data_IF_752639127184
#
_entry.id   IF_752639127184
#
_cell.length_a   1.000
_cell.length_b   1.000
_cell.length_c   1.000
_cell.angle_alpha   90.00
_cell.angle_beta   90.00
_cell.angle_gamma   90.00
#
_symmetry.space_group_name_H-M   'P 1'
#
loop_
_entity.id
_entity.type
_entity.pdbx_description
1 polymer ?
#
# COMPACT_ATOMS: atom_id res chain seq x y z
N UNK A 1 1.58 2.59 21.28
CA UNK A 1 2.91 2.99 20.34
C UNK A 1 4.12 2.46 20.50
N UNK A 2 4.03 1.49 19.68
CA UNK A 2 5.57 0.74 19.48
C UNK A 2 6.14 1.57 18.35
N UNK A 3 7.62 2.06 18.97
CA UNK A 3 8.12 2.74 18.06
C UNK A 3 9.19 1.27 17.49
N UNK A 4 9.10 1.57 15.89
CA UNK A 4 10.18 1.01 15.03
C UNK A 4 11.21 1.97 14.51
N UNK A 5 12.29 1.63 14.34
CA UNK A 5 13.21 2.69 13.58
C UNK A 5 13.64 1.97 12.05
N UNK A 6 14.13 3.19 11.48
CA UNK A 6 14.60 2.35 9.89
C UNK A 6 13.97 1.59 8.99
N UNK A 7 14.32 1.09 7.69
CA UNK A 7 13.64 -0.14 6.66
C UNK A 7 12.80 -1.19 7.86
N UNK A 8 13.89 -1.87 8.69
CA UNK A 8 13.59 -3.01 9.24
C UNK A 8 12.16 -2.81 10.23
N UNK A 9 12.36 -1.56 10.65
CA UNK A 9 10.89 -1.07 11.40
C UNK A 9 10.14 -1.01 10.18
N UNK A 10 10.00 -0.55 9.10
CA UNK A 10 9.36 0.09 8.35
C UNK A 10 8.34 -0.97 7.64
N UNK A 11 9.04 -2.12 6.96
CA UNK A 11 9.21 -3.18 7.16
C UNK A 11 8.38 -4.53 7.66
N UNK A 12 8.81 -4.46 8.70
CA UNK A 12 8.41 -5.17 10.13
C UNK A 12 7.08 -4.64 10.49
N UNK A 13 6.88 -3.38 10.53
CA UNK A 13 5.28 -3.12 10.87
C UNK A 13 4.75 -3.19 9.94
N UNK A 14 4.52 -3.21 8.53
CA UNK A 14 3.93 -3.89 7.54
C UNK A 14 3.32 -5.61 7.81
N UNK A 15 4.96 -6.23 7.62
CA UNK A 15 4.87 -7.51 7.73
C UNK A 15 3.64 -7.77 9.27
N UNK A 16 3.75 -7.48 10.08
CA UNK A 16 2.75 -7.95 10.93
C UNK A 16 1.84 -8.15 11.04
N UNK A 17 1.16 -6.39 10.33
CA UNK A 17 -0.18 -6.06 9.95
C UNK A 17 -0.85 -6.89 8.95
N UNK A 18 0.10 -7.63 8.15
CA UNK A 18 -0.31 -9.36 7.42
C UNK A 18 -0.19 -10.59 7.69
N UNK A 19 0.34 -10.51 8.97
CA UNK A 19 0.67 -12.05 9.06
C UNK A 19 -0.78 -12.65 9.46
N UNK A 20 -1.58 -13.10 10.05
CA UNK A 20 -3.04 -13.55 10.01
C UNK A 20 -3.38 -13.45 8.59
N UNK A 21 -3.14 -12.62 7.81
CA UNK A 21 -3.76 -13.01 6.76
C UNK A 21 -3.09 -14.41 6.13
N UNK A 22 -4.37 -15.23 5.03
CA UNK A 22 -3.80 -16.56 5.14
C UNK A 22 -3.09 -16.37 3.44
N UNK A 23 -1.94 -17.03 3.41
CA UNK A 23 -0.96 -17.23 2.55
C UNK A 23 -1.76 -17.91 0.99
N UNK A 24 -1.40 -17.05 0.03
CA UNK A 24 -2.24 -17.04 -1.36
C UNK A 24 -3.34 -16.23 -1.45
N UNK A 25 -3.58 -15.46 -0.33
CA UNK A 25 -4.49 -14.22 -0.30
C UNK A 25 -3.94 -12.85 -1.30
N UNK A 26 -5.15 -12.13 -1.90
CA UNK A 26 -5.00 -11.05 -2.89
C UNK A 26 -4.95 -9.95 -1.64
N UNK A 27 -3.90 -9.25 -2.49
CA UNK A 27 -3.41 -7.84 -1.75
C UNK A 27 -2.86 -6.90 -2.51
N UNK A 28 -3.85 -5.80 -2.74
CA UNK A 28 -4.21 -4.66 -3.65
C UNK A 28 -3.41 -3.08 -2.78
N UNK A 29 -2.45 -2.62 -3.51
CA UNK A 29 -1.89 -1.39 -3.21
C UNK A 29 -2.04 -0.87 -4.35
N UNK A 30 -2.27 0.72 -3.80
CA UNK A 30 -2.90 1.87 -4.31
C UNK A 30 -2.26 2.95 -3.69
N UNK A 31 -1.68 4.02 -4.79
CA UNK A 31 -0.51 4.28 -4.69
C UNK A 31 -0.72 6.06 -5.91
N UNK A 32 0.26 6.85 -5.58
CA UNK A 32 0.56 7.81 -6.33
C UNK A 32 1.99 7.48 -7.27
N UNK A 33 1.46 7.72 -8.76
CA UNK A 33 2.69 6.77 -9.63
C UNK A 33 3.71 7.84 -9.68
N UNK A 34 5.20 7.06 -9.82
CA UNK A 34 6.21 6.95 -9.93
C UNK A 34 6.88 6.77 -8.32
N UNK A 35 5.74 7.92 -7.15
CA UNK A 35 7.06 8.25 -6.01
C UNK A 35 6.30 7.17 -4.87
N UNK A 36 5.08 6.50 -5.20
CA UNK A 36 4.80 5.41 -4.00
C UNK A 36 4.88 4.03 -4.87
N UNK A 37 5.50 3.72 -5.91
CA UNK A 37 5.47 2.50 -7.14
C UNK A 37 7.27 1.46 -6.00
N UNK A 38 8.19 2.50 -5.76
CA UNK A 38 8.94 1.87 -4.99
C UNK A 38 9.10 0.99 -3.51
N UNK A 39 8.43 2.00 -3.00
CA UNK A 39 7.36 1.48 -1.66
C UNK A 39 6.79 0.55 -1.90
N UNK A 40 5.77 0.67 -2.18
CA UNK A 40 5.19 -0.68 -2.82
C UNK A 40 6.09 -2.13 -3.23
N UNK A 41 6.97 -2.15 -3.75
CA UNK A 41 8.10 -2.98 -4.34
C UNK A 41 8.69 -3.36 -3.23
N UNK A 42 9.33 -2.43 -2.37
CA UNK A 42 9.84 -2.97 -1.09
C UNK A 42 8.83 -3.31 0.13
N UNK A 43 7.36 -3.36 -0.11
CA UNK A 43 6.66 -3.64 1.23
C UNK A 43 6.19 -5.14 0.14
N UNK A 44 6.01 -5.26 -0.99
CA UNK A 44 6.13 -6.60 -1.51
C UNK A 44 7.07 -7.84 -1.55
N UNK A 45 7.85 -7.22 -1.26
CA UNK A 45 9.27 -8.03 -0.75
C UNK A 45 9.44 -8.32 0.47
N UNK A 46 8.60 -7.21 1.75
CA UNK A 46 8.67 -7.94 2.79
C UNK A 46 7.79 -8.61 3.04
N UNK A 47 6.75 -9.15 2.41
CA UNK A 47 5.68 -10.03 2.42
C UNK A 47 5.87 -11.45 1.53
N UNK A 48 6.90 -11.67 1.08
CA UNK A 48 7.49 -12.53 -0.10
C UNK A 48 6.98 -13.98 0.34
N UNK A 49 7.22 -14.56 1.30
CA UNK A 49 7.03 -15.69 1.37
C UNK A 49 5.45 -16.10 2.10
N UNK A 50 4.77 -14.79 1.71
CA UNK A 50 3.11 -15.39 1.78
C UNK A 50 3.08 -16.11 0.74
N UNK A 51 3.64 -15.68 -0.36
CA UNK A 51 2.78 -16.73 -1.52
C UNK A 51 1.49 -15.01 -2.21
N UNK A 52 1.64 -14.19 -1.25
CA UNK A 52 0.23 -13.35 -1.80
C UNK A 52 -0.04 -13.04 -3.18
N UNK A 53 -1.22 -13.22 -4.07
CA UNK A 53 -1.65 -12.31 -5.13
C UNK A 53 -1.73 -10.81 -5.07
N UNK A 54 -0.31 -10.43 -5.65
CA UNK A 54 0.47 -9.05 -5.68
C UNK A 54 -0.42 -8.15 -6.21
N UNK A 55 -1.27 -7.01 -6.16
CA UNK A 55 -1.63 -6.20 -7.36
C UNK A 55 -0.90 -4.85 -7.27
N UNK A 56 -0.68 -3.65 -8.26
CA UNK A 56 -0.88 -2.30 -8.27
C UNK A 56 -2.03 -1.97 -8.81
N UNK A 57 -2.55 -0.88 -8.00
CA UNK A 57 -3.74 -0.39 -8.24
C UNK A 57 -3.45 1.24 -8.68
N UNK A 58 -2.99 1.76 -10.16
CA UNK A 58 -2.20 3.09 -10.03
C UNK A 58 -3.31 4.48 -9.29
N UNK A 59 -2.87 5.28 -8.39
CA UNK A 59 -4.20 6.15 -7.50
C UNK A 59 -5.14 5.52 -7.49
N UNK A 60 -6.56 5.64 -8.08
CA UNK A 60 -8.10 4.89 -7.50
C UNK A 60 -8.31 4.31 -8.63
N UNK A 61 -7.73 3.85 -10.00
CA UNK A 61 -8.03 3.42 -11.28
C UNK A 61 -7.76 1.98 -11.83
N UNK A 62 -8.88 1.52 -11.40
CA UNK A 62 -8.94 -0.13 -11.45
C UNK A 62 -8.85 -1.07 -12.95
N UNK A 63 -9.14 -0.09 -13.85
CA UNK A 63 -8.62 -0.24 -15.04
C UNK A 63 -7.27 -0.98 -15.67
N UNK A 64 -6.43 0.03 -14.79
CA UNK A 64 -5.22 0.14 -14.63
C UNK A 64 -4.63 -0.58 -13.53
N UNK A 65 -5.15 -1.55 -13.08
CA UNK A 65 -4.57 -2.83 -12.76
C UNK A 65 -3.40 -3.27 -13.33
N UNK A 66 -2.21 -3.45 -12.52
CA UNK A 66 -1.16 -4.60 -13.11
C UNK A 66 -1.07 -5.63 -11.91
N UNK A 67 -0.31 -6.83 -12.15
CA UNK A 67 0.31 -7.57 -11.49
C UNK A 67 1.33 -6.88 -10.77
N UNK A 68 2.26 -6.96 -9.50
CA UNK A 68 3.83 -7.41 -9.21
C UNK A 68 4.24 -8.80 -8.28
N UNK A 69 5.56 -9.20 -9.26
CA UNK A 69 5.90 -9.93 -8.86
C UNK A 69 7.18 -10.10 -9.51
N UNK A 70 7.82 -11.03 -8.58
CA UNK A 70 9.25 -11.26 -8.47
C UNK A 70 9.77 -11.27 -9.86
N UNK A 71 10.71 -10.49 -10.03
CA UNK A 71 12.06 -10.45 -10.75
C UNK A 71 13.42 -11.34 -10.46
N UNK A 72 13.85 -12.29 -11.03
CA UNK A 72 14.91 -13.41 -10.43
C UNK A 72 16.21 -11.86 -10.63
N UNK A 73 16.79 -12.00 -9.47
CA UNK A 73 18.02 -10.59 -9.64
C UNK A 73 17.61 -9.71 -9.53
N UNK A 74 16.62 -9.03 -9.05
CA UNK A 74 16.30 -7.93 -9.24
C UNK A 74 15.44 -7.49 -7.89
N UNK A 75 14.00 -8.37 -7.46
CA UNK A 75 13.45 -7.97 -6.58
C UNK A 75 12.23 -8.34 -7.37
N UNK A 76 10.81 -7.51 -6.06
CA UNK A 76 9.23 -7.42 -6.64
C UNK A 76 9.48 -5.83 -7.63
N UNK A 77 8.65 -6.11 -8.97
CA UNK A 77 8.54 -5.05 -9.81
C UNK A 77 6.78 -5.12 -10.02
N UNK A 78 6.23 -4.00 -10.47
CA UNK A 78 5.02 -3.97 -10.94
C UNK A 78 5.39 -4.21 -12.90
N UNK A 79 5.00 -5.09 -13.48
CA UNK A 79 4.54 -5.95 -14.46
C UNK A 79 3.94 -5.55 -15.25
N UNK A 80 3.91 -5.63 -16.50
CA UNK A 80 3.04 -5.21 -17.37
C UNK A 80 2.08 -6.47 -18.00
N UNK A 81 1.46 -6.38 -16.93
CA UNK A 81 0.09 -7.63 -16.95
C UNK A 81 -1.19 -7.11 -16.21
N UNK A 82 -2.09 -7.32 -16.49
CA UNK A 82 -3.53 -6.80 -16.28
C UNK A 82 -3.73 -7.70 -15.17
N UNK A 83 -4.08 -7.19 -14.04
CA UNK A 83 -4.81 -8.17 -12.89
C UNK A 83 -6.26 -7.47 -12.84
N UNK A 84 -6.87 -8.57 -12.38
CA UNK A 84 -8.19 -8.00 -11.22
C UNK A 84 -7.99 -7.97 -10.18
N UNK A 85 -8.28 -6.68 -9.45
CA UNK A 85 -8.14 -6.11 -8.06
C UNK A 85 -9.61 -6.59 -7.13
N UNK A 86 -10.67 -7.58 -7.91
CA UNK A 86 -11.66 -7.80 -7.19
C UNK A 86 -11.71 -8.55 -5.90
N UNK A 87 -11.82 -8.36 -4.63
CA UNK A 87 -12.45 -9.11 -3.47
C UNK A 87 -11.04 -9.54 -3.08
N UNK A 88 -9.84 -8.54 -2.77
CA UNK A 88 -8.89 -8.36 -1.78
C UNK A 88 -9.27 -9.00 -0.27
N UNK A 89 -8.13 -9.81 -0.22
CA UNK A 89 -8.13 -9.50 1.42
C UNK A 89 -7.53 -8.47 1.81
N UNK A 90 -6.45 -7.53 1.45
CA UNK A 90 -5.85 -6.88 1.49
C UNK A 90 -5.95 -5.33 0.70
N UNK A 91 -6.36 -4.18 1.12
CA UNK A 91 -6.12 -2.92 0.51
C UNK A 91 -4.73 -1.97 1.59
N UNK A 92 -4.00 -1.73 0.70
CA UNK A 92 -2.84 -0.86 1.05
C UNK A 92 -2.53 0.54 0.67
N UNK A 93 -3.30 1.31 1.22
CA UNK A 93 -3.42 2.94 0.35
C UNK A 93 -2.02 3.96 1.29
N UNK A 94 -1.63 4.01 0.01
CA UNK A 94 -0.06 4.52 -0.02
C UNK A 94 0.00 6.31 0.18
N UNK A 95 0.56 7.13 1.54
CA UNK A 95 0.11 8.25 1.72
C UNK A 95 0.48 9.25 0.80
N UNK A 96 1.17 8.64 -0.20
CA UNK A 96 1.34 9.72 -1.85
C UNK A 96 0.00 10.11 -2.86
N UNK A 97 -0.94 9.44 -2.16
CA UNK A 97 -2.72 9.93 -2.47
C UNK A 97 -3.12 11.22 -1.85
N UNK A 98 -2.63 11.19 -0.77
CA UNK A 98 -3.17 12.36 -0.10
C UNK A 98 -2.75 13.91 -0.29
N UNK A 99 -1.04 13.72 -1.21
CA UNK A 99 -0.38 14.72 -1.03
C UNK A 99 -1.05 15.75 -2.38
N UNK A 100 -0.81 17.07 -2.03
CA UNK A 100 -1.78 18.40 -3.30
C UNK A 100 -1.22 17.92 -4.73
N UNK A 101 0.15 17.57 -5.08
CA UNK A 101 0.32 17.64 -6.49
C UNK A 101 -0.08 16.22 -7.15
N UNK A 102 0.10 15.10 -6.51
CA UNK A 102 0.47 13.99 -7.27
C UNK A 102 -0.78 12.92 -6.46
N UNK A 103 -1.99 13.81 -5.52
CA UNK A 103 -2.77 12.84 -5.06
C UNK A 103 -3.93 12.99 -5.47
N UNK A 104 -5.18 12.31 -5.45
CA UNK A 104 -6.45 12.02 -5.32
C UNK A 104 -7.62 12.81 -4.79
N UNK A 105 -8.85 12.89 -4.60
CA UNK A 105 -9.70 13.25 -3.82
C UNK A 105 -10.06 11.68 -2.86
N UNK A 106 -9.58 11.83 -1.29
CA UNK A 106 -10.33 10.35 -0.50
C UNK A 106 -11.74 9.61 -0.94
N UNK A 107 -12.59 10.90 -1.62
CA UNK A 107 -13.53 9.99 -2.21
C UNK A 107 -12.99 8.59 -3.19
N UNK A 108 -12.14 9.43 -4.00
CA UNK A 108 -11.98 8.27 -5.09
C UNK A 108 -11.30 7.03 -4.66
N UNK A 109 -10.83 7.10 -3.84
CA UNK A 109 -10.14 5.95 -2.93
C UNK A 109 -11.48 5.11 -2.33
N UNK A 110 -12.46 6.02 -1.36
CA UNK A 110 -13.59 5.28 -0.67
C UNK A 110 -14.49 4.28 -2.15
N UNK A 111 -14.56 5.20 -3.01
CA UNK A 111 -14.90 4.44 -4.27
C UNK A 111 -14.18 3.00 -4.73
N UNK A 112 -13.11 3.13 -4.94
CA UNK A 112 -12.29 2.75 -5.29
C UNK A 112 -12.57 1.23 -4.30
N UNK A 113 -12.51 1.64 -2.71
CA UNK A 113 -12.48 0.45 -1.86
C UNK A 113 -14.04 -0.18 -1.98
N UNK A 114 -15.18 1.09 -2.24
CA UNK A 114 -16.36 -0.10 -2.43
C UNK A 114 -16.36 -1.26 -3.55
N UNK A 115 -15.86 -0.29 -4.87
CA UNK A 115 -16.17 -1.17 -5.96
C UNK A 115 -15.16 -2.46 -6.18
N UNK A 116 -14.33 -2.95 -5.34
CA UNK A 116 -13.41 -3.97 -5.31
C UNK A 116 -13.78 -4.90 -4.35
N UNK A 117 -14.42 -4.24 -3.35
CA UNK A 117 -14.69 -4.97 -2.30
C UNK A 117 -15.95 -5.64 -2.53
N UNK A 118 -15.73 -7.30 -2.16
CA UNK A 118 -17.09 -8.56 -2.56
C UNK A 118 -17.75 -8.43 -1.73
N UNK A 119 -18.26 -9.80 -1.27
CA UNK A 119 -19.21 -10.29 0.23
C UNK A 119 -18.38 -9.67 1.06
N UNK A 120 -17.10 -9.54 1.45
CA UNK A 120 -16.13 -9.60 2.71
C UNK A 120 -15.38 -8.10 2.60
N UNK A 121 -15.40 -7.35 3.35
CA UNK A 121 -14.56 -6.03 3.39
C UNK A 121 -12.67 -5.95 3.71
N UNK A 122 -12.13 -5.90 2.49
CA UNK A 122 -10.55 -6.04 2.73
C UNK A 122 -10.22 -5.53 4.18
N UNK A 123 -8.86 -5.85 4.96
CA UNK A 123 -8.37 -4.82 5.52
C UNK A 123 -7.59 -3.49 5.10
N UNK A 124 -7.42 -2.48 5.41
CA UNK A 124 -7.14 -1.43 4.93
C UNK A 124 -6.55 -0.90 6.10
N UNK A 125 -4.72 -1.27 4.95
CA UNK A 125 -3.94 -0.93 5.67
C UNK A 125 -3.56 0.60 4.76
N UNK A 126 -3.29 1.98 5.53
CA UNK A 126 -2.67 3.01 5.34
C UNK A 126 -1.31 3.50 5.66
N UNK A 127 -0.05 3.44 4.57
CA UNK A 127 0.87 3.46 4.90
C UNK A 127 1.76 4.67 4.37
N UNK A 128 1.96 5.36 5.34
CA UNK A 128 2.10 6.92 4.70
C UNK A 128 3.84 6.94 5.74
N UNK A 129 4.35 8.56 4.95
CA UNK A 129 5.00 9.18 5.69
C UNK A 129 4.73 10.55 6.41
N UNK A 130 5.59 11.32 7.48
CA UNK A 130 5.32 12.41 7.67
C UNK A 130 3.61 12.70 8.36
N UNK A 131 3.02 12.06 8.92
CA UNK A 131 2.16 12.53 9.20
C UNK A 131 0.82 12.86 8.23
N UNK A 132 0.84 12.70 6.87
CA UNK A 132 -0.08 13.16 6.04
C UNK A 132 -1.50 12.67 5.53
N UNK A 133 -2.02 11.57 6.25
CA UNK A 133 -2.83 11.33 6.21
C UNK A 133 -3.76 12.34 7.45
N UNK A 134 -3.23 12.37 8.32
CA UNK A 134 -3.53 13.15 9.38
C UNK A 134 -3.89 14.75 8.95
N UNK A 135 -2.81 14.79 8.55
CA UNK A 135 -2.56 16.33 8.17
C UNK A 135 -3.57 16.88 6.62
N UNK A 136 -3.76 15.34 6.32
CA UNK A 136 -4.77 15.73 5.50
C UNK A 136 -6.46 15.52 5.83
N UNK A 137 -6.65 14.97 7.02
CA UNK A 137 -8.24 14.95 6.98
C UNK A 137 -8.31 13.10 6.25
N UNK A 138 -7.39 12.40 6.10
CA UNK A 138 -8.09 11.14 5.03
C UNK A 138 -8.13 9.87 6.28
N UNK A 139 -7.71 10.10 7.62
CA UNK A 139 -8.54 9.36 8.47
C UNK A 139 -9.69 9.90 9.70
N UNK A 140 -10.27 10.46 8.75
CA UNK A 140 -11.83 10.71 9.46
C UNK A 140 -12.77 10.38 8.41
N UNK A 141 -12.09 10.03 6.71
CA UNK A 141 -12.55 9.82 5.47
C UNK A 141 -12.37 8.13 5.17
N UNK A 142 -11.27 7.50 5.24
CA UNK A 142 -11.14 6.31 4.80
C UNK A 142 -11.11 5.58 6.45
N UNK A 143 -11.77 4.37 5.79
CA UNK A 143 -12.21 3.65 7.21
C UNK A 143 -10.27 2.67 7.30
N UNK A 144 -9.46 3.01 7.53
CA UNK A 144 -8.42 2.94 8.09
C UNK A 144 -8.35 1.37 8.69
N UNK A 145 -8.28 0.47 9.10
CA UNK A 145 -7.94 -0.30 10.12
C UNK A 145 -6.46 -0.75 11.11
N UNK A 146 -5.62 0.07 10.73
CA UNK A 146 -4.25 0.37 10.47
C UNK A 146 -3.58 1.33 9.68
N UNK A 147 -3.02 2.34 10.56
CA UNK A 147 -2.34 3.57 9.69
C UNK A 147 -0.61 3.27 10.44
N UNK A 148 0.23 2.91 9.11
CA UNK A 148 1.90 2.70 9.85
C UNK A 148 2.37 3.93 9.04
N UNK A 149 2.46 4.80 9.88
CA UNK A 149 3.49 6.42 9.44
C UNK A 149 4.80 6.05 9.76
N UNK A 150 5.64 6.60 8.99
CA UNK A 150 6.88 6.34 8.97
C UNK A 150 7.98 8.11 9.26
N UNK A 151 8.66 8.46 10.68
CA UNK A 151 9.13 9.57 10.23
C UNK A 151 10.49 9.55 9.04
N UNK A 152 11.05 10.46 8.27
CA UNK A 152 12.14 9.77 7.13
C UNK A 152 12.59 11.25 7.93
N UNK A 153 13.69 11.39 8.66
CA UNK A 153 15.49 12.54 8.98
C UNK A 153 16.06 12.14 7.82
N UNK A 154 17.05 13.65 6.84
CA UNK A 154 18.17 13.81 6.40
C UNK A 154 19.25 14.28 6.74
N UNK A 155 19.76 13.36 7.16
CA UNK A 155 21.55 14.19 7.72
C UNK A 155 22.53 14.47 6.29
N UNK A 156 23.20 15.66 5.94
CA UNK A 156 23.94 15.58 5.34
C UNK A 156 25.32 16.05 5.90
N UNK A 157 26.63 15.20 5.55
CA UNK A 157 27.71 15.71 6.22
C UNK A 157 28.82 15.65 5.40
N UNK A 158 29.53 16.51 5.41
CA UNK A 158 30.45 17.33 4.44
C UNK A 158 32.00 16.29 4.68
#
# INVERSE_FOLDING_TARGET
MEKKSGIVGFTGAFRENVKEIENGSTVVFTGSVAVCTPFIELLAYAIRDKDFEMIYVPKSDIDEAKMIKEQPNIGFGVVDQKADPQNPEVVVVMGGLAMPKFGCAPEDVVNMLEEISGDEKPKVIGVCFMDIFERAGWTKKIPFDVVIDTTLETVVTE
#
